data_IF_795935611498
#
_entry.id   IF_795935611498
#
_cell.length_a   1.000
_cell.length_b   1.000
_cell.length_c   1.000
_cell.angle_alpha   90.00
_cell.angle_beta   90.00
_cell.angle_gamma   90.00
#
_symmetry.space_group_name_H-M   'P 1'
#
loop_
_entity.id
_entity.type
_entity.pdbx_description
1 polymer ?
#
# COMPACT_ATOMS: atom_id res chain seq x y z
N UNK A 1 26.18 12.46 6.49
CA UNK A 1 26.28 10.74 6.54
C UNK A 1 25.57 11.05 5.45
N UNK A 2 26.23 10.08 4.34
CA UNK A 2 26.02 9.21 3.51
C UNK A 2 24.62 8.50 3.41
N UNK A 3 23.29 7.88 2.89
CA UNK A 3 22.41 6.95 2.55
C UNK A 3 23.64 6.01 1.71
N UNK A 4 24.06 5.17 2.65
CA UNK A 4 24.51 4.06 2.04
C UNK A 4 23.49 3.08 1.34
N UNK A 5 22.94 2.83 0.31
CA UNK A 5 21.70 2.11 0.25
C UNK A 5 22.22 1.10 0.70
N UNK A 6 20.55 0.17 1.24
CA UNK A 6 21.00 -0.78 1.42
C UNK A 6 21.24 -2.25 0.63
N UNK A 7 22.14 -2.46 0.43
CA UNK A 7 22.63 -3.75 -0.75
C UNK A 7 22.44 -4.79 -0.58
N UNK A 8 22.08 -6.00 -1.19
CA UNK A 8 21.95 -7.22 -1.01
C UNK A 8 22.80 -7.87 -1.84
N UNK A 9 23.36 -9.06 -1.68
CA UNK A 9 24.65 -10.01 -2.11
C UNK A 9 23.48 -11.04 -2.99
N UNK A 10 23.60 -11.38 -4.04
CA UNK A 10 22.84 -12.24 -5.03
C UNK A 10 23.71 -13.74 -5.06
N UNK A 11 23.02 -14.93 -5.11
CA UNK A 11 23.09 -16.03 -5.12
C UNK A 11 24.90 -15.98 -6.00
N UNK A 12 25.01 -15.16 -6.76
CA UNK A 12 26.43 -15.05 -7.92
C UNK A 12 27.43 -14.23 -7.20
N UNK A 13 27.22 -13.41 -6.35
CA UNK A 13 27.96 -12.87 -5.40
C UNK A 13 28.15 -11.00 -6.00
N UNK A 14 26.83 -10.83 -6.66
CA UNK A 14 26.63 -9.31 -7.60
C UNK A 14 26.40 -8.32 -6.04
N UNK A 15 26.30 -7.77 -5.90
CA UNK A 15 26.00 -6.21 -5.05
C UNK A 15 24.61 -5.88 -6.21
N UNK A 16 23.81 -6.18 -5.49
CA UNK A 16 22.32 -5.73 -5.82
C UNK A 16 21.30 -4.58 -5.31
N UNK A 17 20.93 -3.62 -5.59
CA UNK A 17 20.65 -2.56 -4.71
C UNK A 17 18.67 -3.36 -4.02
N UNK A 18 18.55 -2.78 -3.34
CA UNK A 18 16.84 -3.63 -2.29
C UNK A 18 15.91 -3.18 -3.48
N UNK A 19 16.30 -1.65 -4.03
CA UNK A 19 15.64 -0.98 -5.15
C UNK A 19 15.22 -1.43 -6.34
N UNK A 20 16.03 -2.31 -6.68
CA UNK A 20 16.18 -2.83 -8.03
C UNK A 20 15.75 -4.23 -7.91
N UNK A 21 15.82 -5.00 -6.55
CA UNK A 21 15.21 -6.04 -6.29
C UNK A 21 13.35 -6.36 -6.47
N UNK A 22 13.07 -4.74 -5.73
CA UNK A 22 11.76 -4.82 -5.86
C UNK A 22 10.72 -3.94 -6.40
N UNK A 23 10.87 -4.38 -7.67
CA UNK A 23 10.60 -3.88 -8.77
C UNK A 23 8.34 -3.92 -8.77
N UNK A 24 7.50 -3.16 -8.82
CA UNK A 24 6.42 -2.73 -9.15
C UNK A 24 5.23 -4.47 -8.94
N UNK A 25 6.24 -4.82 -10.32
CA UNK A 25 5.25 -6.22 -10.66
C UNK A 25 5.79 -7.06 -9.48
N UNK A 26 6.81 -7.56 -8.69
CA UNK A 26 6.97 -8.36 -7.70
C UNK A 26 5.70 -7.85 -6.08
N UNK A 27 6.46 -6.26 -6.18
CA UNK A 27 5.29 -6.11 -5.23
C UNK A 27 4.14 -6.11 -5.32
N UNK A 28 3.34 -5.50 -6.33
CA UNK A 28 2.00 -5.92 -6.75
C UNK A 28 1.57 -7.72 -6.55
N UNK A 29 2.38 -8.79 -6.82
CA UNK A 29 2.40 -10.25 -6.57
C UNK A 29 2.45 -10.37 -5.26
N UNK A 30 3.62 -9.67 -3.97
CA UNK A 30 3.72 -10.30 -2.86
C UNK A 30 2.43 -9.73 -2.15
N UNK A 31 1.62 -8.44 -2.59
CA UNK A 31 0.54 -7.72 -1.94
C UNK A 31 -0.48 -8.92 -2.02
N UNK A 32 -0.87 -8.98 -3.00
CA UNK A 32 -1.83 -9.67 -3.82
C UNK A 32 -1.85 -11.12 -2.88
N UNK A 33 -0.44 -11.91 -2.73
CA UNK A 33 -0.51 -12.94 -1.64
C UNK A 33 -0.69 -12.74 0.01
N UNK A 34 -0.29 -11.28 0.31
CA UNK A 34 -0.27 -11.47 1.72
C UNK A 34 -1.58 -10.38 2.15
N UNK A 35 -2.66 -9.89 0.98
CA UNK A 35 -3.31 -9.73 1.43
C UNK A 35 -4.54 -9.81 -0.15
N UNK A 36 -4.96 -11.12 0.00
CA UNK A 36 -5.76 -11.56 -1.56
C UNK A 36 -6.80 -10.33 -1.23
N UNK A 37 -7.57 -9.98 0.07
CA UNK A 37 -8.59 -9.07 -0.40
C UNK A 37 -8.55 -7.50 -0.29
N UNK A 38 -6.91 -7.17 -0.43
CA UNK A 38 -6.96 -5.68 -0.47
C UNK A 38 -7.55 -4.66 -1.52
N UNK A 39 -8.35 -5.32 -2.56
CA UNK A 39 -9.22 -4.77 -3.86
C UNK A 39 -10.13 -4.87 -3.24
N UNK A 40 -10.92 -5.52 -2.66
CA UNK A 40 -11.86 -5.26 -1.88
C UNK A 40 -12.08 -4.56 -1.18
N UNK A 41 -11.04 -4.00 -0.04
CA UNK A 41 -11.19 -3.14 0.62
C UNK A 41 -11.00 -1.89 0.09
N UNK A 42 -10.09 -1.68 -1.13
CA UNK A 42 -9.95 -0.38 -1.39
C UNK A 42 -11.26 0.18 -2.06
N UNK A 43 -12.33 -0.47 -2.86
CA UNK A 43 -13.48 -0.61 -3.28
C UNK A 43 -14.10 -0.16 -2.56
N UNK A 44 -14.19 -1.17 -1.06
CA UNK A 44 -14.93 -0.33 0.05
C UNK A 44 -14.91 1.04 0.72
N UNK A 45 -13.70 1.23 0.88
CA UNK A 45 -13.06 2.80 1.15
C UNK A 45 -13.15 3.68 0.26
N UNK A 46 -13.56 3.39 -0.91
CA UNK A 46 -13.72 4.18 -1.81
C UNK A 46 -15.09 4.43 -2.04
N UNK A 47 -16.24 3.59 -1.91
CA UNK A 47 -17.45 3.93 -1.72
C UNK A 47 -17.69 4.51 -0.34
N UNK A 48 -17.16 4.33 0.43
CA UNK A 48 -17.60 4.83 1.92
C UNK A 48 -17.03 6.48 1.90
N UNK A 49 -15.89 6.93 0.84
CA UNK A 49 -15.55 8.00 0.66
C UNK A 49 -16.58 8.57 -0.27
N UNK A 50 -16.74 8.16 -0.80
CA UNK A 50 -17.85 8.52 -2.37
C UNK A 50 -19.54 8.56 -1.52
N UNK A 51 -20.00 8.39 -0.22
CA UNK A 51 -21.01 7.99 0.59
C UNK A 51 -21.15 8.94 1.57
N UNK A 52 -19.57 9.38 2.16
CA UNK A 52 -19.26 10.55 3.22
C UNK A 52 -19.65 11.68 2.04
N UNK A 53 -19.36 11.53 1.15
CA UNK A 53 -18.97 13.13 0.01
C UNK A 53 -20.68 13.42 -0.40
N UNK A 54 -21.49 12.38 -0.75
CA UNK A 54 -23.11 12.24 -0.75
C UNK A 54 -23.66 12.67 0.36
N UNK A 55 -23.41 12.65 1.62
CA UNK A 55 -23.54 12.53 2.73
C UNK A 55 -23.50 13.29 3.88
N UNK A 56 -22.70 14.67 3.74
CA UNK A 56 -22.15 15.36 4.87
C UNK A 56 -22.82 15.27 6.17
N UNK A 57 -23.86 15.56 5.97
CA UNK A 57 -25.03 16.03 7.15
C UNK A 57 -25.11 14.72 8.44
N UNK A 58 -24.86 13.62 8.16
CA UNK A 58 -24.41 12.44 8.82
C UNK A 58 -23.08 12.67 9.83
N UNK A 59 -22.20 13.70 9.29
CA UNK A 59 -21.20 13.14 9.74
C UNK A 59 -20.93 14.56 11.43
N UNK A 60 -22.02 15.28 11.24
CA UNK A 60 -21.91 16.53 12.12
C UNK A 60 -22.82 15.82 13.60
N UNK A 61 -23.52 15.38 13.67
CA UNK A 61 -24.89 14.62 14.39
C UNK A 61 -23.93 13.32 15.17
N UNK A 62 -22.54 13.04 15.04
CA UNK A 62 -21.37 12.00 15.37
C UNK A 62 -20.37 12.39 16.23
N UNK A 63 -20.57 14.03 16.10
CA UNK A 63 -19.23 14.87 16.89
C UNK A 63 -20.12 15.53 18.15
N UNK A 64 -21.21 15.60 18.72
CA UNK A 64 -21.89 15.78 19.43
C UNK A 64 -22.10 15.57 20.51
N UNK A 65 -21.44 14.43 20.83
CA UNK A 65 -21.63 13.45 21.75
C UNK A 65 -20.34 13.05 22.97
#
# INVERSE_FOLDING_TARGET
MGNKPISFRDKDGNFVSAADVWNPKKLEELFTRLNPNRKLRFERERLAEEEAAKHPELNEETEQV
#
